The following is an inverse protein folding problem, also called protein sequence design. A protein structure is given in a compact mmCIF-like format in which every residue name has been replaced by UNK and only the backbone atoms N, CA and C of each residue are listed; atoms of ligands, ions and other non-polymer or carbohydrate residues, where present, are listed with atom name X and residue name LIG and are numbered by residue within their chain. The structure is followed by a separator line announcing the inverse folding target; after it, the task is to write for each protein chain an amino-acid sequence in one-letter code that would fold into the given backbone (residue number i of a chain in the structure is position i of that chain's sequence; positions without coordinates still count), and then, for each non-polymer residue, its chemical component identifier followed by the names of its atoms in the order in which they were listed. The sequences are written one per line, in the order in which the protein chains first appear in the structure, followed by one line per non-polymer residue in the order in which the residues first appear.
data_IF_414094432080
#
_entry.id   IF_414094432080
#
_cell.length_a   1.000
_cell.length_b   1.000
_cell.length_c   1.000
_cell.angle_alpha   90.00
_cell.angle_beta   90.00
_cell.angle_gamma   90.00
#
_symmetry.space_group_name_H-M   'P 1'
#
loop_
_entity.id
_entity.type
_entity.pdbx_description
1 polymer ?
#
# COMPACT_ATOMS: atom_id res chain seq x y z
N UNK A 1 3.62 5.61 15.70
CA UNK A 1 2.67 3.97 16.68
C UNK A 1 1.35 4.89 16.96
N UNK A 2 1.10 5.95 16.83
CA UNK A 2 -0.40 6.42 17.45
C UNK A 2 -1.19 6.11 16.21
N UNK A 3 -0.83 6.37 15.01
CA UNK A 3 -1.79 6.43 13.71
C UNK A 3 -2.14 5.08 13.27
N UNK A 4 -1.52 3.91 13.61
CA UNK A 4 -2.00 2.34 13.13
C UNK A 4 -2.96 2.34 14.12
N UNK A 5 -2.79 2.56 15.15
CA UNK A 5 -4.18 2.47 16.25
C UNK A 5 -5.92 3.01 16.16
N UNK A 6 -5.43 4.39 15.23
CA UNK A 6 -7.05 5.24 14.99
C UNK A 6 -7.58 4.15 13.48
N UNK A 7 -6.77 3.62 12.81
CA UNK A 7 -7.22 2.90 11.54
C UNK A 7 -8.29 2.19 12.06
N UNK A 8 -7.63 1.11 12.97
CA UNK A 8 -8.18 -0.21 13.40
C UNK A 8 -9.49 0.36 13.71
N UNK A 9 -9.53 1.39 14.74
CA UNK A 9 -10.68 1.27 15.59
C UNK A 9 -11.88 2.26 14.67
N UNK A 10 -11.58 2.31 13.29
CA UNK A 10 -12.70 3.39 12.45
C UNK A 10 -13.00 2.25 11.74
N UNK A 11 -12.12 1.65 11.48
CA UNK A 11 -12.66 0.01 10.58
C UNK A 11 -13.54 -0.75 11.25
N UNK A 12 -13.65 -0.88 12.61
CA UNK A 12 -14.16 -1.27 13.62
C UNK A 12 -15.61 -1.12 14.25
N UNK A 13 -15.43 0.54 14.09
CA UNK A 13 -16.88 1.44 13.95
C UNK A 13 -17.54 1.00 12.63
N UNK A 14 -17.17 1.53 11.53
CA UNK A 14 -17.85 0.53 10.21
C UNK A 14 -18.65 -0.59 10.15
N UNK A 15 -17.83 -1.69 11.03
CA UNK A 15 -18.56 -2.85 11.17
C UNK A 15 -19.55 -3.53 11.94
N UNK A 16 -19.83 -2.42 13.12
CA UNK A 16 -20.99 -2.54 14.12
C UNK A 16 -21.94 -1.94 13.52
N UNK A 17 -22.12 -0.91 12.74
CA UNK A 17 -23.26 -0.55 11.74
C UNK A 17 -23.59 -0.85 10.87
N UNK A 18 -22.97 -2.14 10.12
CA UNK A 18 -23.11 -2.77 8.82
C UNK A 18 -22.55 -4.01 8.23
N UNK A 19 -23.59 -5.16 8.90
CA UNK A 19 -23.42 -6.68 9.19
C UNK A 19 -22.91 -7.40 7.88
N UNK A 20 -23.68 -7.07 7.01
CA UNK A 20 -22.95 -7.57 5.39
C UNK A 20 -21.79 -6.78 4.67
N UNK A 21 -20.61 -7.61 5.24
CA UNK A 21 -19.35 -7.77 4.81
C UNK A 21 -19.09 -7.35 3.00
N UNK A 22 -19.51 -7.78 1.96
CA UNK A 22 -18.99 -8.47 0.45
C UNK A 22 -18.79 -6.60 0.00
N UNK A 23 -19.28 -5.73 0.23
CA UNK A 23 -19.04 -4.07 -0.15
C UNK A 23 -17.90 -3.58 0.38
N UNK A 24 -17.47 -3.53 1.56
CA UNK A 24 -16.63 -3.15 2.54
C UNK A 24 -15.23 -3.29 2.28
N UNK A 25 -14.49 -4.51 1.55
CA UNK A 25 -13.69 -4.88 1.25
C UNK A 25 -13.59 -5.50 -0.27
N UNK A 26 -12.36 -5.10 -1.11
CA UNK A 26 -12.56 -6.08 -2.34
C UNK A 26 -10.58 -6.47 -2.83
N UNK A 27 -10.52 -7.61 -3.29
CA UNK A 27 -9.56 -7.71 -3.35
C UNK A 27 -8.26 -6.50 -4.41
N UNK A 28 -7.73 -5.96 -4.70
CA UNK A 28 -7.21 -5.25 -5.38
C UNK A 28 -6.65 -5.80 -6.57
N UNK A 29 -7.09 -4.95 -7.68
CA UNK A 29 -6.70 -5.71 -8.93
C UNK A 29 -5.72 -4.85 -10.14
N UNK A 30 -4.83 -5.25 -10.63
CA UNK A 30 -3.76 -4.67 -11.19
C UNK A 30 -4.32 -3.80 -12.17
N UNK A 31 -3.97 -2.57 -12.14
CA UNK A 31 -4.22 -1.20 -12.69
C UNK A 31 -5.43 -0.58 -12.58
N UNK A 32 -6.09 -1.12 -11.22
CA UNK A 32 -7.33 -0.25 -11.18
C UNK A 32 -7.38 0.54 -10.12
N UNK A 33 -8.17 1.70 -10.29
CA UNK A 33 -7.86 2.97 -9.84
C UNK A 33 -7.91 2.92 -7.94
N UNK A 34 -7.44 3.55 -7.52
CA UNK A 34 -7.29 3.83 -5.95
C UNK A 34 -7.43 4.61 -5.35
N UNK A 35 -7.70 4.83 -4.61
CA UNK A 35 -7.58 6.61 -3.19
C UNK A 35 -6.88 6.33 -2.28
N UNK A 36 -5.72 6.60 -2.77
CA UNK A 36 -5.35 6.50 -1.03
C UNK A 36 -5.87 7.43 0.23
N UNK A 37 -5.65 7.09 1.30
CA UNK A 37 -6.45 8.16 2.21
C UNK A 37 -5.59 8.19 3.92
N UNK A 38 -5.02 8.93 4.01
CA UNK A 38 -4.55 9.01 5.94
C UNK A 38 -4.33 10.69 6.79
N UNK A 39 -3.74 10.60 7.90
CA UNK A 39 -3.41 11.02 8.34
C UNK A 39 -1.88 11.66 8.63
N UNK A 40 -1.01 12.30 7.02
CA UNK A 40 0.18 12.93 7.40
C UNK A 40 0.68 13.20 8.83
N UNK A 41 1.35 13.02 9.48
CA UNK A 41 1.96 13.32 10.74
C UNK A 41 0.97 13.94 11.82
N UNK A 42 -0.16 13.06 11.40
CA UNK A 42 -1.33 13.56 12.65
C UNK A 42 -2.09 14.86 12.71
N UNK A 43 -1.69 15.45 11.38
CA UNK A 43 -2.44 16.33 10.95
C UNK A 43 -3.76 15.89 10.30
N UNK A 44 -4.37 17.02 8.97
CA UNK A 44 -5.83 16.74 8.62
C UNK A 44 -5.74 15.25 7.46
N UNK A 45 -7.13 14.94 7.26
CA UNK A 45 -6.66 13.84 6.12
C UNK A 45 -6.40 14.15 4.73
N UNK A 46 -5.45 13.87 4.31
CA UNK A 46 -4.54 13.60 3.04
C UNK A 46 -5.33 12.60 1.78
N UNK A 47 -5.90 12.93 0.93
CA UNK A 47 -6.48 11.85 -0.43
C UNK A 47 -5.35 12.10 -1.25
N UNK A 48 -5.16 10.75 -2.35
CA UNK A 48 -4.40 10.85 -3.06
C UNK A 48 -5.23 9.74 -4.33
N UNK A 49 -5.08 10.20 -4.89
CA UNK A 49 -5.52 9.32 -6.65
C UNK A 49 -4.22 8.67 -7.03
N UNK A 50 -4.53 7.28 -7.43
CA UNK A 50 -3.73 6.15 -8.01
C UNK A 50 -4.32 5.51 -8.66
N UNK A 51 -3.10 4.57 -9.36
CA UNK A 51 -3.68 2.47 -9.63
C UNK A 51 -2.76 1.85 -9.16
N UNK A 52 -3.43 1.15 -9.00
CA UNK A 52 -2.43 -0.59 -8.43
C UNK A 52 -1.22 -0.80 -9.53
N UNK A 53 -0.24 -0.77 -8.97
CA UNK A 53 1.18 -0.99 -10.33
C UNK A 53 1.47 -2.13 -10.02
N UNK A 54 1.10 -2.94 -8.91
CA UNK A 54 1.84 -4.15 -8.16
C UNK A 54 0.68 -4.70 -7.69
N UNK A 55 0.71 -6.16 -7.75
CA UNK A 55 0.65 -7.26 -6.40
C UNK A 55 1.64 -8.04 -6.14
N UNK A 56 2.26 -8.33 -5.23
CA UNK A 56 2.93 -9.50 -4.94
C UNK A 56 2.07 -10.66 -3.64
N UNK A 57 2.55 -11.76 -3.72
CA UNK A 57 1.74 -12.72 -3.03
C UNK A 57 2.68 -13.16 -1.54
N UNK A 58 2.04 -12.40 -0.54
CA UNK A 58 3.39 -12.64 0.08
C UNK A 58 2.18 -13.02 1.81
N UNK A 59 2.21 -14.30 2.25
CA UNK A 59 2.09 -14.48 3.84
C UNK A 59 0.59 -14.45 3.45
N UNK A 60 0.20 -15.24 2.41
CA UNK A 60 -1.84 -15.57 2.22
C UNK A 60 -1.86 -14.21 1.55
N UNK A 61 -1.57 -13.00 1.22
CA UNK A 61 -1.88 -11.98 1.01
C UNK A 61 -1.62 -11.37 0.06
N UNK A 62 -1.80 -10.23 -1.25
CA UNK A 62 -1.05 -9.28 -1.69
C UNK A 62 -1.56 -8.30 -1.56
N UNK A 63 0.33 -8.11 -1.44
CA UNK A 63 1.44 -6.77 -0.89
C UNK A 63 0.89 -6.04 -1.99
N UNK A 64 0.61 -4.56 -2.41
CA UNK A 64 0.11 -3.79 -3.04
C UNK A 64 1.08 -2.63 -3.38
N UNK A 65 1.49 -2.29 -4.65
CA UNK A 65 2.68 -1.28 -4.97
C UNK A 65 1.11 -0.44 -5.76
N UNK A 66 1.45 0.91 -5.38
CA UNK A 66 0.47 2.12 -6.13
C UNK A 66 1.51 3.16 -6.96
N UNK A 67 0.67 3.87 -7.15
CA UNK A 67 1.21 5.14 -7.89
C UNK A 67 0.45 6.46 -7.01
N UNK A 68 -0.64 5.84 -6.14
CA UNK A 68 -1.29 6.92 -4.88
C UNK A 68 0.37 7.33 -3.84
N UNK A 69 -0.16 8.46 -3.79
CA UNK A 69 1.48 9.01 -2.92
C UNK A 69 0.45 9.28 -1.67
N UNK A 70 1.54 8.95 -0.41
CA UNK A 70 1.44 9.14 0.46
C UNK A 70 2.50 9.35 1.81
N UNK A 71 2.73 10.01 2.48
CA UNK A 71 3.39 10.81 3.53
C UNK A 71 4.04 10.09 4.68
N UNK A 72 4.86 10.10 5.31
CA UNK A 72 5.30 9.48 6.75
C UNK A 72 4.36 9.91 7.74
N UNK A 73 4.10 8.69 8.60
CA UNK A 73 2.51 9.27 9.16
C UNK A 73 1.49 9.20 9.10
N UNK A 74 0.72 9.16 7.58
CA UNK A 74 -0.42 8.27 6.95
C UNK A 74 -0.63 6.56 6.63
N UNK A 75 0.71 6.27 7.55
CA UNK A 75 0.64 4.66 7.65
C UNK A 75 -0.17 4.42 8.90
N UNK A 76 -1.21 3.29 8.59
CA UNK A 76 -2.36 3.60 8.71
C UNK A 76 -3.88 3.11 8.47
N UNK A 77 -3.29 4.74 7.38
CA UNK A 77 -4.40 4.81 6.53
C UNK A 77 -5.08 4.05 5.50
N UNK A 78 -6.54 4.05 4.72
CA UNK A 78 -6.80 3.12 3.87
C UNK A 78 -6.23 3.20 2.56
N UNK A 79 -6.34 2.14 2.12
CA UNK A 79 -6.46 2.48 0.22
C UNK A 79 -7.78 1.68 -0.69
N UNK A 80 -8.43 2.67 -1.02
CA UNK A 80 -9.83 2.44 -1.72
C UNK A 80 -10.11 2.08 -2.77
N UNK A 81 -10.48 1.17 -3.42
CA UNK A 81 -11.03 1.06 -5.08
C UNK A 81 -12.13 2.67 -5.57
N UNK A 82 -12.23 2.35 -6.67
CA UNK A 82 -13.48 3.27 -6.74
C UNK A 82 -14.64 3.14 -6.48
N UNK A 83 -15.32 2.25 -6.26
CA UNK A 83 -16.53 1.87 -5.69
C UNK A 83 -16.22 1.92 -3.35
N UNK A 84 -15.41 2.84 -2.97
CA UNK A 84 -15.07 3.03 -1.95
C UNK A 84 -14.71 1.85 -0.52
N UNK A 85 -14.14 0.80 -1.56
CA UNK A 85 -14.33 -0.30 -0.91
C UNK A 85 -12.69 -0.79 -0.34
N UNK A 86 -12.40 -0.85 0.77
CA UNK A 86 -10.85 -1.22 1.07
C UNK A 86 -9.89 -2.22 1.04
N UNK A 87 -9.01 -1.91 -0.30
CA UNK A 87 -8.17 -3.35 -0.90
C UNK A 87 -7.35 -2.89 0.53
N UNK A 88 -6.47 -1.95 0.81
CA UNK A 88 -5.48 -2.23 1.73
C UNK A 88 -4.86 -0.94 3.07
N UNK A 89 -4.56 -1.42 3.45
CA UNK A 89 -3.54 -0.84 4.96
C UNK A 89 -2.20 0.32 4.19
N UNK A 90 -2.32 1.80 4.20
CA UNK A 90 -0.78 2.24 3.69
C UNK A 90 -0.17 1.88 4.74
N UNK A 91 1.21 1.71 4.42
CA UNK A 91 2.11 1.04 5.44
C UNK A 91 3.54 1.41 5.23
N UNK A 92 4.30 1.79 4.62
CA UNK A 92 5.45 1.97 3.89
C UNK A 92 5.86 2.69 2.46
N UNK A 93 6.75 3.35 2.46
CA UNK A 93 7.70 3.89 1.06
C UNK A 93 8.79 3.15 0.91
N UNK A 94 9.28 2.51 -0.59
CA UNK A 94 10.78 2.51 -0.58
C UNK A 94 11.46 3.36 -0.41
N UNK A 95 13.30 3.30 0.33
CA UNK A 95 13.92 4.27 0.53
C UNK A 95 14.88 4.30 -0.91
N UNK A 96 14.26 3.89 -2.35
CA UNK A 96 15.48 3.49 -2.99
C UNK A 96 14.99 4.52 -4.66
N UNK A 97 15.37 5.81 -4.39
CA UNK A 97 15.27 6.76 -5.04
C UNK A 97 14.31 6.54 -6.33
N UNK A 98 12.99 5.86 -6.03
CA UNK A 98 11.96 6.13 -6.35
C UNK A 98 11.00 5.99 -5.43
N UNK A 99 9.96 6.91 -5.38
CA UNK A 99 8.98 7.38 -4.39
C UNK A 99 7.98 5.80 -4.67
N UNK A 100 8.20 4.38 -4.34
CA UNK A 100 7.31 3.53 -4.15
C UNK A 100 6.58 3.70 -3.24
N UNK A 101 5.19 3.34 -3.06
CA UNK A 101 4.24 3.49 -2.23
C UNK A 101 3.30 1.90 -1.75
N UNK A 102 3.51 1.48 -0.54
CA UNK A 102 3.30 0.19 -0.50
C UNK A 102 1.97 -0.07 0.39
N UNK A 103 0.97 -0.42 -0.12
CA UNK A 103 -0.10 -1.02 0.80
C UNK A 103 -0.55 -2.54 1.27
N UNK A 104 -0.90 -3.11 2.84
CA UNK A 104 -0.89 -3.99 3.06
C UNK A 104 -2.13 -4.51 3.18
N UNK A 105 -2.10 -6.08 2.07
CA UNK A 105 -3.61 -6.03 1.84
C UNK A 105 -4.42 -6.45 2.88
N UNK A 106 -5.88 -6.07 2.75
CA UNK A 106 -6.92 -5.52 3.58
C UNK A 106 -7.21 -6.63 4.43
N UNK A 107 -7.16 -8.18 4.28
CA UNK A 107 -7.48 -9.29 3.67
C UNK A 107 -6.76 -9.81 5.33
N UNK A 108 -5.66 -9.58 5.76
CA UNK A 108 -4.57 -9.87 6.26
C UNK A 108 -5.22 -8.86 7.94
N UNK A 109 -5.96 -7.95 8.06
CA UNK A 109 -7.11 -8.00 8.93
C UNK A 109 -7.93 -8.92 9.33
N UNK A 110 -8.58 -9.20 8.35
CA UNK A 110 -9.76 -10.24 8.87
C UNK A 110 -9.62 -11.54 8.95
N UNK A 111 -8.06 -11.95 9.02
CA UNK A 111 -7.95 -13.30 9.26
C UNK A 111 -7.69 -13.89 10.92
N UNK A 112 -8.66 -13.64 11.41
CA UNK A 112 -9.22 -14.44 12.63
C UNK A 112 -8.00 -14.40 13.69
N UNK A 113 -6.68 -13.53 13.72
CA UNK A 113 -6.45 -13.51 14.94
C UNK A 113 -5.84 -12.12 15.63
N UNK A 114 -5.96 -11.45 14.91
CA UNK A 114 -5.90 -9.29 15.42
C UNK A 114 -7.63 -8.96 15.98
N UNK A 115 -8.89 -10.00 16.07
CA UNK A 115 -10.30 -9.42 16.46
C UNK A 115 -10.27 -10.13 17.69
N UNK A 116 -9.03 -10.05 18.87
CA UNK A 116 -8.96 -10.72 20.34
C UNK A 116 -9.73 -9.27 20.72
N UNK A 117 -10.41 -9.61 21.35
CA UNK A 117 -11.65 -8.90 22.61
C UNK A 117 -10.41 -9.00 23.80
N UNK A 118 -9.60 -9.54 23.90
CA UNK A 118 -8.58 -9.16 24.84
C UNK A 118 -7.50 -8.23 24.42
N UNK A 119 -7.48 -6.94 25.23
CA UNK A 119 -6.45 -6.02 25.17
C UNK A 119 -5.00 -6.52 25.63
N UNK A 120 -4.18 -6.83 24.49
CA UNK A 120 -3.27 -7.32 24.53
C UNK A 120 -1.75 -5.98 24.28
N UNK A 121 -1.21 -5.41 25.25
CA UNK A 121 -0.41 -4.41 25.82
C UNK A 121 0.54 -4.56 24.17
N UNK A 122 0.85 -3.73 23.18
CA UNK A 122 1.61 -3.51 22.50
C UNK A 122 3.27 -3.27 23.36
N UNK A 123 3.90 -4.20 23.18
CA UNK A 123 4.93 -4.40 24.10
C UNK A 123 6.13 -3.70 22.70
N UNK A 124 6.64 -2.73 22.59
CA UNK A 124 7.89 -2.73 21.61
C UNK A 124 8.72 -3.82 21.94
N UNK A 125 8.54 -4.77 21.18
CA UNK A 125 9.78 -5.82 20.63
C UNK A 125 11.02 -5.08 20.10
N UNK A 126 11.82 -5.11 20.40
CA UNK A 126 12.67 -4.48 20.15
C UNK A 126 13.58 -5.11 18.87
N UNK A 127 13.44 -6.30 19.03
CA UNK A 127 13.88 -7.45 17.53
C UNK A 127 12.88 -7.48 16.47
N UNK A 128 11.23 -7.29 16.64
CA UNK A 128 10.80 -7.64 15.32
C UNK A 128 10.64 -6.45 14.73
N UNK A 129 11.30 -6.30 13.35
CA UNK A 129 11.51 -5.78 12.33
C UNK A 129 10.21 -6.32 11.90
N UNK A 130 9.35 -5.03 11.19
CA UNK A 130 8.56 -5.57 10.14
C UNK A 130 9.30 -6.19 8.68
N UNK A 131 8.38 -6.86 7.59
CA UNK A 131 8.92 -7.42 6.42
C UNK A 131 10.09 -6.45 5.88
N UNK A 132 9.64 -5.52 5.62
CA UNK A 132 10.12 -4.34 4.44
C UNK A 132 11.50 -3.51 5.15
N UNK A 133 11.64 -3.28 6.70
CA UNK A 133 12.63 -3.28 7.66
C UNK A 133 13.42 -4.22 7.57
N UNK A 134 13.63 -5.32 7.56
CA UNK A 134 14.51 -6.56 7.78
C UNK A 134 15.83 -5.66 7.02
N UNK A 135 17.30 -6.26 7.07
CA UNK A 135 18.39 -6.22 6.23
C UNK A 135 18.26 -7.02 5.11
N UNK A 136 18.60 -6.54 4.08
CA UNK A 136 18.22 -6.90 2.54
C UNK A 136 18.03 -8.33 2.54
N UNK A 137 19.06 -9.01 2.67
CA UNK A 137 19.46 -10.53 2.83
C UNK A 137 18.35 -11.67 3.31
N UNK A 138 17.23 -10.72 4.07
CA UNK A 138 16.24 -11.54 4.80
C UNK A 138 14.80 -10.82 4.87
N UNK A 139 14.85 -9.48 3.41
CA UNK A 139 13.92 -9.68 3.25
C UNK A 139 13.18 -10.43 2.36
N UNK A 140 11.98 -10.35 2.01
CA UNK A 140 11.28 -11.46 0.98
C UNK A 140 11.46 -10.87 -0.53
N UNK A 141 12.06 -11.85 -1.55
CA UNK A 141 12.47 -11.81 -2.71
C UNK A 141 11.45 -10.59 -3.36
N UNK A 142 9.92 -10.82 -3.40
CA UNK A 142 9.04 -9.92 -4.09
C UNK A 142 9.55 -8.28 -3.56
N UNK A 143 9.97 -7.87 -2.44
CA UNK A 143 10.38 -6.55 -2.40
C UNK A 143 11.47 -6.08 -3.36
N UNK A 144 12.87 -6.97 -3.40
CA UNK A 144 13.63 -7.02 -4.62
C UNK A 144 13.18 -6.40 -5.82
N UNK A 145 12.51 -7.33 -6.42
CA UNK A 145 11.71 -7.52 -7.90
C UNK A 145 10.86 -6.52 -8.24
N UNK A 146 10.06 -5.88 -7.11
CA UNK A 146 9.19 -4.61 -7.23
C UNK A 146 10.19 -3.55 -7.03
N UNK A 147 11.46 -3.64 -6.50
CA UNK A 147 12.32 -2.38 -6.80
C UNK A 147 13.10 -2.39 -8.09
N UNK A 148 13.18 -3.41 -8.32
CA UNK A 148 13.94 -3.92 -9.47
C UNK A 148 12.69 -3.54 -10.89
N UNK A 149 11.67 -3.68 -11.23
CA UNK A 149 10.44 -3.70 -11.94
C UNK A 149 10.34 -2.14 -11.88
N UNK A 150 10.54 -1.47 -10.83
CA UNK A 150 10.02 0.29 -10.83
C UNK A 150 11.30 1.30 -11.72
N UNK A 151 12.58 0.19 -11.55
CA UNK A 151 13.83 0.88 -12.20
C UNK A 151 13.55 1.03 -13.16
N UNK A 152 13.18 -0.34 -13.67
CA UNK A 152 12.89 -0.77 -15.50
C UNK A 152 12.10 0.31 -16.16
N UNK A 153 11.15 0.46 -15.73
CA UNK A 153 9.54 1.27 -15.69
C UNK A 153 10.61 2.65 -16.16
N UNK A 154 11.12 3.45 -15.14
CA UNK A 154 11.63 4.18 -15.19
C UNK A 154 12.77 4.57 -16.47
N UNK A 155 13.70 3.90 -16.58
CA UNK A 155 14.57 3.82 -17.91
C UNK A 155 13.42 3.73 -18.96
N UNK A 156 12.71 3.07 -19.34
CA UNK A 156 11.62 2.91 -20.24
C UNK A 156 10.95 4.12 -20.73
N UNK A 157 10.73 4.99 -19.29
CA UNK A 157 9.82 6.37 -19.55
C UNK A 157 11.05 7.15 -19.91
N UNK A 158 12.11 6.91 -19.30
CA UNK A 158 13.59 7.99 -19.87
C UNK A 158 13.82 8.21 -21.62
N UNK A 159 13.57 6.62 -22.08
CA UNK A 159 13.81 6.34 -23.60
C UNK A 159 12.93 6.78 -24.13
N UNK A 160 11.77 6.35 -23.77
CA UNK A 160 10.62 7.05 -24.66
C UNK A 160 10.75 8.43 -24.78
N UNK A 161 11.20 9.57 -23.56
CA UNK A 161 11.17 11.11 -24.06
C UNK A 161 12.32 11.24 -25.10
N UNK A 162 13.34 10.07 -25.02
CA UNK A 162 14.49 10.75 -25.89
C UNK A 162 14.43 9.72 -27.30
N UNK A 163 13.21 9.65 -27.70
CA UNK A 163 13.34 8.79 -29.20
C UNK A 163 13.48 10.45 -30.12
N UNK A 164 13.98 10.77 -30.97
CA UNK A 164 13.67 11.73 -31.52
C UNK A 164 12.47 11.97 -32.55
N UNK A 165 11.20 12.84 -32.29
CA UNK A 165 10.26 12.37 -33.18
C UNK A 165 10.98 12.87 -34.65
N UNK A 166 10.09 11.63 -35.24
CA UNK A 166 10.61 10.93 -36.28
C UNK A 166 10.90 12.04 -37.57
N UNK A 167 11.83 12.17 -38.02
CA UNK A 167 12.23 12.69 -39.32
C UNK A 167 10.86 12.27 -40.50
N UNK A 168 10.13 13.24 -40.89
CA UNK A 168 9.04 12.89 -41.60
C UNK A 168 9.75 12.96 -43.14
N UNK A 169 10.33 12.22 -43.58
CA UNK A 169 11.44 12.14 -44.87
C UNK A 169 9.61 11.69 -45.88
N UNK A 170 9.10 13.10 -46.70
CA UNK A 170 8.35 13.09 -47.93
C UNK A 170 9.47 12.64 -49.33
N UNK A 171 9.02 11.82 -49.97
CA UNK A 171 9.24 11.47 -51.00
C UNK A 171 9.08 12.61 -52.41
#
# INVERSE_FOLDING_TARGET
MLAARVAVAYVQYLRRSFRSLPWLLAAASLGSAVMAAGFPAGGNLVMSEGQVEGLYLYDGGNVIRTSATFDAGASGGGLFDDEGALVGLLAFKARSGAKLHFALPADWTLSGAAVSSQFVPIVPSGEQHAFWERPKSSQPSFLGLAMLEAASQRDSATSACNQPAGATSSP
#
